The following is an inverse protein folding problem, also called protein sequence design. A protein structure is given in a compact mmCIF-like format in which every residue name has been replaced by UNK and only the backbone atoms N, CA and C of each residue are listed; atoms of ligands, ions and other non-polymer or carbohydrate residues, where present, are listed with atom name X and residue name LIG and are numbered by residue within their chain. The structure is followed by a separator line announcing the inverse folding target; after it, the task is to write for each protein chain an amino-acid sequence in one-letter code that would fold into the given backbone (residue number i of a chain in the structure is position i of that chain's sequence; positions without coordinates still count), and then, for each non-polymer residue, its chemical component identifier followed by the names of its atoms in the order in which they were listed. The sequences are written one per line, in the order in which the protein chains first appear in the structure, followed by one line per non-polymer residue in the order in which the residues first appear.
data_IF_240481373434
#
_entry.id   IF_240481373434
#
_cell.length_a   1.000
_cell.length_b   1.000
_cell.length_c   1.000
_cell.angle_alpha   90.00
_cell.angle_beta   90.00
_cell.angle_gamma   90.00
#
_symmetry.space_group_name_H-M   'P 1'
#
loop_
_entity.id
_entity.type
_entity.pdbx_description
1 polymer ?
#
# COMPACT_ATOMS: atom_id res chain seq x y z
N UNK A 1 4.15 8.63 28.30
CA UNK A 1 4.82 6.99 28.02
C UNK A 1 3.97 6.05 27.36
N UNK A 2 4.71 6.12 26.23
CA UNK A 2 3.50 5.10 25.41
C UNK A 2 3.95 3.63 25.86
N UNK A 3 3.00 2.93 25.87
CA UNK A 3 3.33 1.35 26.00
C UNK A 3 3.23 0.89 24.53
N UNK A 4 4.65 0.58 24.31
CA UNK A 4 4.45 -0.20 22.54
C UNK A 4 4.22 -1.82 23.32
N UNK A 5 3.40 -1.87 22.39
CA UNK A 5 3.12 -3.38 22.68
C UNK A 5 4.03 -3.27 21.52
N UNK A 6 4.95 -4.67 21.96
CA UNK A 6 5.86 -4.90 20.85
C UNK A 6 4.68 -6.76 20.98
N UNK A 7 4.08 -7.49 19.87
CA UNK A 7 3.65 -7.78 19.34
C UNK A 7 4.83 -8.90 19.39
N UNK A 8 5.12 -10.14 20.22
CA UNK A 8 5.78 -11.35 19.89
C UNK A 8 6.34 -11.86 18.85
N UNK A 9 6.95 -11.57 17.86
CA UNK A 9 7.49 -12.16 16.89
C UNK A 9 8.00 -13.28 16.74
N UNK A 10 7.27 -14.11 16.48
CA UNK A 10 7.31 -15.51 16.15
C UNK A 10 8.90 -15.88 15.37
N UNK A 11 10.08 -16.49 15.22
CA UNK A 11 10.99 -16.96 14.49
C UNK A 11 10.30 -17.04 12.75
N UNK A 12 9.20 -17.86 12.79
CA UNK A 12 8.52 -17.84 11.40
C UNK A 12 7.71 -16.72 10.85
N UNK A 13 7.93 -15.39 11.79
CA UNK A 13 7.40 -14.16 11.39
C UNK A 13 7.62 -13.64 9.88
N UNK A 14 6.58 -13.48 9.04
CA UNK A 14 7.28 -12.84 7.64
C UNK A 14 7.46 -11.49 7.52
N UNK A 15 6.99 -11.05 8.49
CA UNK A 15 7.47 -9.60 8.62
C UNK A 15 8.88 -9.39 10.03
N UNK A 16 9.36 -10.48 10.37
CA UNK A 16 10.15 -10.02 11.84
C UNK A 16 11.62 -9.11 11.27
N UNK A 17 11.72 -8.64 9.99
CA UNK A 17 12.60 -7.29 10.29
C UNK A 17 12.05 -5.94 9.88
N UNK A 18 10.83 -6.55 9.93
CA UNK A 18 9.55 -5.15 9.58
C UNK A 18 10.39 -3.92 10.57
N UNK A 19 10.41 -2.51 10.27
CA UNK A 19 10.37 -1.59 11.44
C UNK A 19 11.84 -1.55 12.51
N UNK A 20 12.92 -2.70 11.64
CA UNK A 20 14.05 -2.83 12.07
C UNK A 20 15.03 -2.08 10.55
N UNK A 21 14.53 -2.99 9.49
CA UNK A 21 15.29 -2.46 8.22
C UNK A 21 14.72 -1.94 7.32
N UNK A 22 14.75 -0.57 6.49
CA UNK A 22 13.74 0.20 6.01
C UNK A 22 13.71 -0.48 4.76
N UNK A 23 12.29 -0.65 4.49
CA UNK A 23 11.72 -1.34 3.05
C UNK A 23 12.12 -0.93 2.18
N UNK A 24 12.86 -1.55 1.16
CA UNK A 24 12.82 -1.65 -0.22
C UNK A 24 11.87 -1.86 -1.19
N UNK A 25 11.32 -1.01 -1.99
CA UNK A 25 10.09 -1.41 -2.73
C UNK A 25 10.30 -1.46 -3.93
N UNK A 26 9.75 -2.48 -4.94
CA UNK A 26 9.76 -2.34 -6.28
C UNK A 26 8.51 -2.05 -6.81
N UNK A 27 8.19 -1.28 -7.77
CA UNK A 27 6.82 -0.82 -8.51
C UNK A 27 6.70 -1.46 -10.15
N UNK A 28 5.83 -1.65 -9.96
CA UNK A 28 5.67 -1.80 -11.54
C UNK A 28 4.22 -1.71 -12.00
N UNK A 29 4.02 -2.04 -13.48
CA UNK A 29 2.64 -2.44 -13.72
C UNK A 29 2.02 -3.25 -14.64
N UNK A 30 0.85 -3.36 -15.07
CA UNK A 30 0.59 -4.56 -16.15
C UNK A 30 1.50 -4.10 -17.75
N UNK A 31 1.34 -5.25 -18.02
CA UNK A 31 1.65 -4.93 -19.49
C UNK A 31 1.01 -3.75 -20.32
N UNK A 32 1.56 -3.15 -21.13
CA UNK A 32 1.28 -1.80 -21.99
C UNK A 32 0.41 -0.67 -21.23
N UNK A 33 1.02 -0.20 -20.26
CA UNK A 33 0.09 0.27 -19.62
C UNK A 33 0.10 1.61 -20.52
N UNK A 34 -1.53 1.92 -19.95
CA UNK A 34 -1.68 3.42 -20.67
C UNK A 34 -1.34 4.51 -19.96
N UNK A 35 -1.32 5.93 -20.61
CA UNK A 35 -0.44 6.95 -19.91
C UNK A 35 -1.17 7.31 -18.44
N UNK A 36 -2.14 7.24 -18.34
CA UNK A 36 -2.55 7.59 -16.98
C UNK A 36 -2.07 6.79 -15.62
N UNK A 37 -2.33 5.09 -16.31
CA UNK A 37 -1.28 4.24 -15.20
C UNK A 37 0.02 4.50 -15.01
N UNK A 38 0.98 4.93 -15.88
CA UNK A 38 2.33 5.18 -15.92
C UNK A 38 2.09 6.15 -14.76
N UNK A 39 1.02 7.24 -15.18
CA UNK A 39 0.90 8.20 -14.27
C UNK A 39 1.14 8.22 -13.11
N UNK A 40 0.29 7.38 -12.36
CA UNK A 40 -0.09 7.07 -11.24
C UNK A 40 1.04 6.28 -10.63
N UNK A 41 1.58 5.06 -11.56
CA UNK A 41 2.63 4.65 -10.85
C UNK A 41 3.79 5.23 -10.42
N UNK A 42 4.11 6.80 -11.45
CA UNK A 42 4.89 7.92 -10.72
C UNK A 42 4.66 8.56 -9.41
N UNK A 43 3.33 8.77 -9.63
CA UNK A 43 3.00 9.57 -7.75
C UNK A 43 2.73 8.53 -7.01
N UNK A 44 3.05 6.97 -6.81
CA UNK A 44 3.18 5.74 -6.40
C UNK A 44 4.48 6.20 -5.83
N UNK A 45 5.67 5.99 -6.88
CA UNK A 45 7.01 5.75 -6.57
C UNK A 45 7.60 7.12 -5.81
N UNK A 46 6.47 8.04 -5.34
CA UNK A 46 7.01 9.59 -4.80
C UNK A 46 6.13 9.26 -3.35
N UNK A 47 5.42 8.48 -3.82
CA UNK A 47 4.81 8.52 -2.51
C UNK A 47 5.16 7.30 -1.03
N UNK A 48 5.75 6.34 -1.84
CA UNK A 48 6.43 5.04 -1.02
C UNK A 48 7.79 5.48 -1.19
N UNK A 49 8.11 5.75 0.29
CA UNK A 49 9.53 6.37 0.25
C UNK A 49 10.60 4.70 -0.40
N UNK A 50 11.88 4.44 -0.74
CA UNK A 50 12.62 4.12 -0.86
C UNK A 50 12.57 3.13 -2.09
N UNK A 51 11.54 3.33 -2.89
CA UNK A 51 10.62 2.59 -4.12
C UNK A 51 11.54 2.90 -5.51
N UNK A 52 11.79 1.78 -5.91
CA UNK A 52 12.20 2.12 -7.17
C UNK A 52 11.04 1.61 -7.84
N UNK A 53 10.78 2.73 -9.34
CA UNK A 53 9.52 2.23 -10.33
C UNK A 53 10.73 1.69 -12.34
N UNK A 54 10.21 0.41 -12.21
CA UNK A 54 10.34 -0.52 -13.44
C UNK A 54 9.50 -0.15 -14.11
N UNK A 55 9.74 -0.24 -15.54
CA UNK A 55 8.88 -0.27 -16.42
C UNK A 55 8.52 -2.13 -16.99
N UNK A 56 6.95 -2.29 -16.52
CA UNK A 56 6.71 -3.75 -17.15
C UNK A 56 7.54 -4.69 -18.38
N UNK A 57 7.29 -3.71 -19.98
CA UNK A 57 7.49 -4.21 -20.93
C UNK A 57 7.31 -5.68 -21.14
N UNK A 58 8.06 -6.57 -21.60
CA UNK A 58 7.59 -8.06 -21.98
C UNK A 58 8.26 -8.93 -20.87
N UNK A 59 8.64 -8.50 -19.49
CA UNK A 59 9.03 -9.04 -18.59
C UNK A 59 8.24 -10.12 -17.84
N UNK A 60 8.07 -11.44 -17.47
CA UNK A 60 7.37 -11.85 -16.72
C UNK A 60 7.55 -12.06 -15.61
N UNK A 61 6.38 -12.51 -14.84
CA UNK A 61 6.26 -12.08 -13.54
C UNK A 61 7.94 -12.64 -12.94
N UNK A 62 8.03 -14.01 -13.39
CA UNK A 62 9.25 -14.86 -12.58
C UNK A 62 10.46 -14.08 -12.58
N UNK A 63 10.62 -13.45 -13.63
CA UNK A 63 11.72 -13.05 -14.00
C UNK A 63 11.86 -11.50 -12.71
N UNK A 64 10.81 -11.13 -13.20
CA UNK A 64 10.57 -9.59 -12.10
C UNK A 64 11.23 -10.13 -10.31
N UNK A 65 9.81 -11.24 -10.17
CA UNK A 65 10.47 -11.63 -8.46
C UNK A 65 11.55 -12.23 -8.48
N UNK A 66 12.70 -12.86 -8.97
CA UNK A 66 13.82 -13.50 -9.07
C UNK A 66 15.12 -12.06 -9.18
N UNK A 67 14.74 -11.08 -9.59
CA UNK A 67 15.27 -9.54 -10.08
C UNK A 67 15.04 -8.88 -8.48
N UNK A 68 13.73 -9.33 -7.97
CA UNK A 68 13.43 -8.70 -6.53
C UNK A 68 14.20 -9.51 -5.53
N UNK A 69 14.24 -10.59 -5.26
CA UNK A 69 14.75 -11.62 -4.47
C UNK A 69 16.38 -11.62 -4.50
N UNK A 70 17.06 -11.14 -5.55
CA UNK A 70 18.73 -10.95 -5.99
C UNK A 70 19.20 -9.57 -5.39
N UNK A 71 17.55 -8.19 -5.98
CA UNK A 71 18.14 -7.06 -5.41
C UNK A 71 17.92 -6.42 -3.81
N UNK A 72 17.48 -7.84 -3.16
CA UNK A 72 16.82 -7.68 -1.48
C UNK A 72 16.24 -6.74 -1.32
N UNK A 73 14.97 -6.57 -2.34
CA UNK A 73 13.83 -5.73 -2.17
C UNK A 73 12.85 -7.10 -1.36
N UNK A 74 12.08 -5.87 -0.81
CA UNK A 74 11.22 -6.23 0.43
C UNK A 74 9.94 -6.66 -0.21
N UNK A 75 9.10 -5.73 -1.04
CA UNK A 75 7.77 -5.80 -1.61
C UNK A 75 7.77 -5.50 -3.17
N UNK A 76 7.00 -6.18 -3.63
CA UNK A 76 6.62 -5.71 -4.82
C UNK A 76 5.32 -4.84 -5.08
N UNK A 77 4.83 -4.22 -5.41
CA UNK A 77 3.67 -3.58 -6.06
C UNK A 77 3.33 -3.14 -7.36
N UNK A 78 2.00 -4.04 -7.61
CA UNK A 78 2.40 -4.12 -9.28
C UNK A 78 0.86 -2.97 -9.21
N UNK A 79 0.92 -2.58 -10.31
CA UNK A 79 -0.78 -1.70 -10.27
C UNK A 79 -0.89 -2.16 -12.05
N UNK A 80 -2.46 -2.44 -11.97
CA UNK A 80 -3.21 -2.62 -13.04
C UNK A 80 -4.07 -1.47 -13.42
N UNK A 81 -4.82 -1.65 -14.37
CA UNK A 81 -6.08 -1.37 -15.34
C UNK A 81 -6.84 -1.36 -16.12
N UNK A 82 -7.94 -1.04 -16.29
CA UNK A 82 -8.72 -1.78 -16.77
C UNK A 82 -9.51 -0.89 -17.82
N UNK A 83 -9.24 -0.55 -18.86
CA UNK A 83 -9.08 0.43 -19.87
C UNK A 83 -9.28 1.85 -19.57
N UNK A 84 -8.06 2.03 -19.25
CA UNK A 84 -6.89 2.89 -18.79
C UNK A 84 -7.65 3.61 -17.61
N UNK A 85 -8.09 2.92 -16.84
CA UNK A 85 -8.57 3.49 -14.91
C UNK A 85 -7.53 2.18 -14.58
N UNK A 86 -6.83 2.95 -13.52
CA UNK A 86 -6.20 1.91 -12.81
C UNK A 86 -7.33 1.34 -11.74
N UNK A 87 -7.47 0.08 -11.62
CA UNK A 87 -8.24 -0.80 -11.20
C UNK A 87 -8.01 -1.62 -9.66
N UNK A 88 -6.79 -2.36 -9.80
CA UNK A 88 -6.17 -2.93 -9.13
C UNK A 88 -4.35 -2.65 -8.62
N UNK A 89 -4.43 -3.09 -7.57
CA UNK A 89 -3.50 -2.97 -6.58
C UNK A 89 -2.60 -4.16 -5.89
N UNK A 90 -1.66 -4.80 -6.45
CA UNK A 90 -1.19 -5.93 -5.97
C UNK A 90 0.15 -5.90 -5.07
N UNK A 91 0.25 -6.27 -3.91
CA UNK A 91 1.52 -5.77 -2.74
C UNK A 91 1.88 -7.52 -2.17
N UNK A 92 2.69 -7.68 -3.17
CA UNK A 92 3.88 -9.32 -2.79
C UNK A 92 4.68 -8.97 -1.29
N UNK A 93 4.79 -9.36 -0.62
CA UNK A 93 6.55 -9.15 -0.09
C UNK A 93 7.05 -10.27 -0.09
N UNK A 94 8.42 -10.35 0.34
CA UNK A 94 9.43 -11.20 0.13
C UNK A 94 10.59 -11.62 1.39
N UNK A 95 10.91 -13.14 1.28
CA UNK A 95 11.05 -13.72 0.60
C UNK A 95 9.81 -14.59 0.13
N UNK A 96 8.96 -14.89 0.99
CA UNK A 96 7.98 -15.89 1.27
C UNK A 96 6.52 -15.43 1.20
N UNK A 97 6.02 -14.22 0.98
CA UNK A 97 4.89 -13.76 1.16
C UNK A 97 4.55 -12.63 2.17
N UNK A 98 3.31 -12.45 2.93
CA UNK A 98 2.16 -12.64 1.84
C UNK A 98 2.03 -12.07 0.49
N UNK A 99 1.06 -12.46 -0.05
CA UNK A 99 0.27 -11.30 -1.66
C UNK A 99 -0.72 -11.14 -1.19
N UNK A 100 -0.81 -9.76 -1.24
CA UNK A 100 -2.28 -9.26 -0.68
C UNK A 100 -2.60 -8.81 -2.61
N UNK A 101 -3.79 -8.65 -2.40
CA UNK A 101 -4.91 -8.28 -4.06
C UNK A 101 -5.75 -7.40 -3.26
N UNK A 102 -5.70 -5.92 -3.48
CA UNK A 102 -6.55 -5.17 -3.74
C UNK A 102 -7.70 -4.38 -5.02
N UNK A 103 -8.45 -4.25 -4.87
CA UNK A 103 -9.52 -3.33 -5.81
C UNK A 103 -9.22 -1.89 -5.78
N UNK A 104 -9.21 -1.08 -6.89
CA UNK A 104 -8.98 0.75 -6.21
C UNK A 104 -10.10 1.05 -7.16
N UNK A 105 -10.31 1.99 -6.49
CA UNK A 105 -11.62 2.68 -6.47
C UNK A 105 -11.46 4.21 -6.88
N UNK A 106 -11.92 5.08 -7.57
CA UNK A 106 -12.48 6.63 -7.29
C UNK A 106 -10.45 7.24 -7.37
N UNK A 107 -9.43 6.42 -7.57
CA UNK A 107 -8.25 6.62 -8.11
C UNK A 107 -8.56 8.44 -8.52
N UNK A 108 -8.15 9.57 -7.71
CA UNK A 108 -7.77 10.78 -8.37
C UNK A 108 -6.34 10.91 -8.20
N UNK A 109 -5.50 11.18 -9.18
CA UNK A 109 -4.10 11.61 -9.71
C UNK A 109 -3.95 13.33 -8.83
N UNK A 110 -2.65 13.11 -8.61
CA UNK A 110 -2.67 14.79 -8.03
C UNK A 110 -2.44 15.68 -8.78
N UNK A 111 -2.71 16.03 -10.02
CA UNK A 111 -2.72 16.25 -11.53
C UNK A 111 -4.12 16.93 -11.76
N UNK A 112 -5.16 16.00 -11.30
CA UNK A 112 -6.60 16.22 -11.22
C UNK A 112 -6.75 16.73 -9.72
N UNK A 113 -6.72 16.98 -8.95
CA UNK A 113 -6.93 17.61 -7.74
C UNK A 113 -6.38 19.16 -8.00
N UNK A 114 -7.05 20.33 -8.89
CA UNK A 114 -6.59 21.23 -9.75
C UNK A 114 -6.56 22.30 -9.00
N UNK A 115 -7.21 22.31 -7.96
CA UNK A 115 -7.11 24.01 -6.97
C UNK A 115 -6.63 24.06 -5.44
N UNK A 116 -6.10 22.74 -5.09
CA UNK A 116 -5.58 23.15 -3.70
C UNK A 116 -4.86 22.55 -3.46
N UNK A 117 -3.99 21.75 -4.30
CA UNK A 117 -2.25 21.41 -3.80
C UNK A 117 -1.16 23.01 -3.82
N UNK A 118 -0.94 23.34 -3.53
CA UNK A 118 0.39 24.34 -3.02
C UNK A 118 1.30 23.42 -2.58
N UNK A 119 2.56 22.92 -2.77
CA UNK A 119 3.69 22.15 -2.15
C UNK A 119 4.60 20.79 -3.09
N UNK A 120 5.63 20.97 -2.87
CA UNK A 120 6.42 19.76 -3.13
C UNK A 120 6.07 19.30 -2.59
N UNK A 121 6.10 17.26 -2.78
CA UNK A 121 5.93 16.22 -1.73
C UNK A 121 7.10 16.07 -0.98
N UNK A 122 7.61 16.20 0.42
CA UNK A 122 8.71 15.87 0.65
C UNK A 122 8.89 14.27 0.27
N UNK A 123 10.48 13.83 0.39
CA UNK A 123 11.01 12.67 0.49
C UNK A 123 10.93 11.91 2.17
N UNK A 124 10.49 13.21 3.25
CA UNK A 124 10.70 12.48 4.34
C UNK A 124 9.55 11.33 4.21
N UNK A 125 9.82 9.98 5.44
CA UNK A 125 9.22 9.02 5.73
C UNK A 125 7.63 9.48 6.39
N UNK A 126 6.66 8.98 5.80
CA UNK A 126 5.12 9.75 6.52
C UNK A 126 4.78 8.99 7.69
N UNK A 127 4.55 9.79 8.76
CA UNK A 127 3.54 9.15 10.03
C UNK A 127 2.21 8.43 8.90
N UNK A 128 2.16 7.07 9.35
CA UNK A 128 0.93 6.46 9.39
C UNK A 128 -0.07 6.66 10.37
N UNK A 129 -1.39 6.63 9.90
CA UNK A 129 -2.68 6.44 10.95
C UNK A 129 -3.40 5.48 10.13
N UNK A 130 -3.71 4.30 10.79
CA UNK A 130 -4.78 3.65 10.48
C UNK A 130 -6.16 3.73 11.40
N UNK A 131 -7.24 3.79 10.82
CA UNK A 131 -8.74 4.12 11.51
C UNK A 131 -9.54 2.40 11.43
N UNK A 132 -9.91 2.04 12.25
CA UNK A 132 -10.95 1.51 12.30
C UNK A 132 -10.45 -0.45 11.67
N UNK A 133 -9.27 -1.13 12.00
CA UNK A 133 -8.63 -2.03 11.71
C UNK A 133 -8.68 -2.81 12.85
N UNK A 134 -9.99 -3.36 13.67
CA UNK A 134 -9.91 -3.67 14.56
C UNK A 134 -10.24 -5.13 14.70
N UNK A 135 -10.59 -5.83 13.36
CA UNK A 135 -10.50 -7.06 13.33
C UNK A 135 -8.82 -8.18 13.32
N UNK A 136 -9.19 -9.44 13.25
CA UNK A 136 -7.81 -10.73 12.64
C UNK A 136 -7.19 -9.88 11.49
N UNK A 137 -8.15 -9.73 10.59
CA UNK A 137 -8.18 -9.43 9.15
C UNK A 137 -7.66 -8.39 9.10
N UNK A 138 -8.25 -7.63 9.59
CA UNK A 138 -8.18 -5.95 9.52
C UNK A 138 -6.66 -5.45 10.21
N UNK A 139 -5.96 -6.01 10.89
CA UNK A 139 -4.77 -6.41 11.85
C UNK A 139 -3.80 -6.59 10.84
N UNK A 140 -4.52 -7.38 10.03
CA UNK A 140 -3.48 -8.49 9.20
C UNK A 140 -3.35 -7.72 8.02
N UNK A 141 -4.45 -6.75 7.23
CA UNK A 141 -4.36 -5.47 6.28
C UNK A 141 -3.29 -4.46 6.26
N UNK A 142 -3.90 -4.01 8.14
CA UNK A 142 -2.55 -3.02 8.72
C UNK A 142 -1.04 -3.37 8.22
N UNK A 143 -0.92 -4.86 8.81
CA UNK A 143 0.83 -5.02 8.80
C UNK A 143 0.93 -4.86 7.42
N UNK A 144 0.34 -5.69 6.39
CA UNK A 144 0.72 -5.09 5.02
C UNK A 144 0.84 -4.02 4.71
N UNK A 145 -0.13 -2.97 4.84
CA UNK A 145 0.33 -1.91 4.59
C UNK A 145 1.32 -1.03 5.18
N UNK A 146 1.17 -1.24 6.12
CA UNK A 146 2.32 -0.71 7.41
C UNK A 146 3.51 -0.64 6.96
N UNK A 147 3.84 -1.88 7.00
CA UNK A 147 5.64 -2.23 6.27
C UNK A 147 5.76 -2.06 5.12
N UNK A 148 5.47 -1.34 3.93
CA UNK A 148 5.24 -0.37 2.70
C UNK A 148 6.38 0.70 3.01
N UNK A 149 6.03 1.00 4.73
CA UNK A 149 6.45 2.34 4.95
C UNK A 149 8.00 2.33 6.00
N UNK A 150 8.91 2.69 5.92
CA UNK A 150 10.08 2.86 6.90
C UNK A 150 9.45 4.29 7.95
N UNK A 151 10.02 3.23 9.45
CA UNK A 151 9.92 4.14 10.28
C UNK A 151 9.67 6.07 10.21
N UNK A 152 8.69 6.63 10.41
CA UNK A 152 8.92 8.23 10.53
C UNK A 152 10.07 8.58 11.52
N UNK A 153 10.89 9.59 10.98
CA UNK A 153 11.22 10.38 11.65
C UNK A 153 10.01 11.32 12.72
N UNK A 154 10.60 12.46 13.71
CA UNK A 154 10.08 12.69 14.84
C UNK A 154 9.68 14.55 13.45
N UNK A 155 10.54 14.82 12.83
CA UNK A 155 10.68 16.16 12.14
C UNK A 155 10.16 15.83 10.84
N UNK A 156 9.25 14.81 10.46
CA UNK A 156 8.48 14.38 9.66
C UNK A 156 7.00 15.20 9.63
N UNK A 157 6.67 15.89 8.90
CA UNK A 157 5.29 16.97 8.45
C UNK A 157 4.69 16.15 7.69
N UNK A 158 4.67 15.06 7.09
CA UNK A 158 4.27 14.04 6.07
C UNK A 158 3.29 13.30 7.19
N UNK A 159 2.03 13.17 6.47
CA UNK A 159 0.96 12.01 6.99
C UNK A 159 0.04 11.04 6.02
N UNK A 160 0.05 9.59 6.12
CA UNK A 160 -0.75 8.98 5.42
C UNK A 160 -1.81 8.62 6.59
N UNK A 161 -3.29 8.52 5.61
CA UNK A 161 -4.01 8.08 6.42
C UNK A 161 -4.83 7.20 5.67
N UNK A 162 -4.86 5.54 6.12
CA UNK A 162 -5.67 4.88 5.69
C UNK A 162 -6.90 4.20 6.92
N UNK A 163 -8.54 4.92 6.37
CA UNK A 163 -9.61 4.97 7.42
C UNK A 163 -10.29 3.96 6.42
N UNK A 164 -10.66 2.74 7.07
CA UNK A 164 -12.07 1.39 6.82
C UNK A 164 -13.09 2.10 7.11
N UNK A 165 -14.40 2.34 6.04
CA UNK A 165 -15.62 1.85 6.15
C UNK A 165 -16.18 0.77 5.60
N UNK A 166 -16.49 0.44 6.21
CA UNK A 166 -17.42 -0.74 5.44
C UNK A 166 -16.57 -1.68 4.81
N UNK A 167 -15.31 -1.70 5.25
CA UNK A 167 -14.34 -2.79 4.13
C UNK A 167 -14.16 -1.99 2.90
N UNK A 168 -14.45 -0.92 3.15
CA UNK A 168 -13.19 0.39 1.96
C UNK A 168 -12.39 0.61 2.70
N UNK A 169 -11.34 0.78 2.38
CA UNK A 169 -10.27 1.61 2.86
C UNK A 169 -9.88 2.91 2.23
N UNK A 170 -10.07 4.04 2.73
CA UNK A 170 -9.74 5.35 1.89
C UNK A 170 -8.39 5.65 2.27
N UNK A 171 -7.58 5.84 1.06
CA UNK A 171 -6.46 6.47 1.07
C UNK A 171 -6.19 7.35 0.76
N UNK A 172 -5.12 8.50 2.01
CA UNK A 172 -5.09 9.83 1.80
C UNK A 172 -4.13 10.20 1.75
N UNK A 173 -3.15 11.18 1.31
CA UNK A 173 -2.27 12.00 1.51
C UNK A 173 -2.00 13.16 2.31
N UNK A 174 -1.65 13.70 3.09
CA UNK A 174 -1.48 15.19 3.88
C UNK A 174 0.04 15.25 4.35
N UNK A 175 0.24 17.04 4.53
CA UNK A 175 0.85 17.60 5.19
C UNK A 175 0.24 18.15 6.10
N UNK A 176 0.88 18.61 6.85
CA UNK A 176 0.60 19.34 8.43
C UNK A 176 1.30 20.39 8.55
N UNK A 177 1.03 21.74 8.75
CA UNK A 177 1.41 22.77 9.82
C UNK A 177 0.90 22.81 11.29
N UNK A 178 1.74 23.64 11.87
CA UNK A 178 1.48 23.99 13.16
C UNK A 178 1.62 25.74 13.34
N UNK A 179 -0.04 25.91 13.61
CA UNK A 179 0.33 27.50 13.94
C UNK A 179 -0.44 27.73 15.36
N UNK A 180 0.87 28.31 16.26
CA UNK A 180 0.32 27.99 17.52
C UNK A 180 -0.46 26.51 18.06
N UNK A 181 -1.62 27.00 18.54
CA UNK A 181 -2.39 25.67 19.02
C UNK A 181 -3.26 24.49 17.77
N UNK A 182 -3.17 25.77 16.40
CA UNK A 182 -4.40 25.03 15.35
C UNK A 182 -3.22 23.93 14.67
N UNK A 183 -3.95 23.03 14.22
CA UNK A 183 -3.24 21.85 13.37
C UNK A 183 -3.83 22.41 11.89
N UNK A 184 -3.19 22.78 10.75
CA UNK A 184 -3.96 22.60 9.28
C UNK A 184 -3.51 21.28 9.04
N UNK A 185 -3.99 20.87 7.96
CA UNK A 185 -3.85 19.83 6.94
C UNK A 185 -4.01 20.03 5.88
N UNK A 186 -3.16 19.92 4.97
CA UNK A 186 -3.30 20.14 3.14
C UNK A 186 -3.34 19.02 3.01
N UNK A 187 -4.18 18.50 1.67
CA UNK A 187 -4.09 17.74 1.33
C UNK A 187 -2.83 17.56 -0.27
N UNK A 188 -2.33 16.38 -0.52
CA UNK A 188 -1.00 16.28 -1.51
C UNK A 188 -1.31 15.46 -2.46
N UNK A 189 -2.40 14.95 -2.23
CA UNK A 189 -2.55 13.79 -3.05
C UNK A 189 -1.52 12.31 -3.56
N UNK A 190 -1.89 11.51 -4.59
CA UNK A 190 -3.12 11.05 -4.87
C UNK A 190 -3.90 10.39 -3.74
N UNK A 191 -5.62 10.44 -4.22
CA UNK A 191 -6.54 9.80 -3.46
C UNK A 191 -7.26 8.91 -4.09
N UNK A 192 -7.26 7.74 -2.93
CA UNK A 192 -7.98 6.75 -3.82
C UNK A 192 -8.95 5.70 -2.83
N UNK A 193 -9.56 5.02 -3.25
CA UNK A 193 -10.16 3.77 -2.46
C UNK A 193 -9.70 2.79 -2.53
N UNK A 194 -9.70 1.76 -1.59
CA UNK A 194 -9.12 -0.13 -1.96
C UNK A 194 -10.29 -0.84 -1.22
N UNK A 195 -10.49 -2.02 -1.62
CA UNK A 195 -10.91 -3.26 -1.15
C UNK A 195 -10.35 -4.21 -1.60
N UNK A 196 -10.19 -4.90 -0.19
CA UNK A 196 -9.39 -6.27 -0.12
C UNK A 196 -10.32 -7.04 -0.82
N UNK A 197 -9.63 -8.23 -1.46
CA UNK A 197 -10.67 -9.41 -2.22
C UNK A 197 -9.95 -10.77 -1.89
N UNK A 198 -8.16 -10.68 -1.88
CA UNK A 198 -7.80 -11.79 -1.59
C UNK A 198 -6.66 -11.79 -1.28
N UNK A 199 -6.03 -12.46 0.10
CA UNK A 199 -4.66 -13.11 0.64
C UNK A 199 -4.29 -13.86 0.39
N UNK A 200 -3.05 -14.35 -0.47
CA UNK A 200 -2.40 -15.72 -0.44
C UNK A 200 -0.52 -16.01 0.60
N UNK A 201 -0.64 -17.24 1.13
CA UNK A 201 0.42 -17.10 1.67
C UNK A 201 1.63 -17.11 1.51
N UNK A 202 1.59 -17.15 -0.25
CA UNK A 202 2.78 -17.09 -0.92
C UNK A 202 3.16 -15.77 -1.67
N UNK A 203 4.21 -15.88 -2.60
CA UNK A 203 4.86 -14.76 -3.14
C UNK A 203 3.67 -14.73 -4.70
N UNK A 204 3.87 -14.04 -5.58
CA UNK A 204 3.02 -14.00 -6.68
C UNK A 204 3.52 -14.71 -7.55
N UNK A 205 4.65 -15.59 -7.74
CA UNK A 205 5.41 -16.73 -8.65
C UNK A 205 3.85 -17.87 -8.51
N UNK A 206 3.80 -18.01 -7.20
CA UNK A 206 3.33 -19.35 -6.60
C UNK A 206 2.08 -19.41 -6.47
N UNK A 207 1.49 -20.28 -7.61
CA UNK A 207 0.69 -20.36 -8.43
C UNK A 207 -0.61 -21.19 -7.19
N UNK A 208 0.06 -21.90 -7.08
CA UNK A 208 -0.23 -23.34 -5.68
C UNK A 208 -0.67 -22.63 -4.07
N UNK A 209 -0.05 -21.64 -4.18
CA UNK A 209 0.24 -20.95 -2.95
C UNK A 209 -0.95 -21.16 -2.32
N UNK A 210 -1.11 -21.40 -0.88
CA UNK A 210 -2.55 -21.33 0.08
C UNK A 210 -3.06 -19.70 -0.03
N UNK A 211 -4.89 -20.05 -0.45
CA UNK A 211 -5.25 -18.44 0.33
C UNK A 211 -6.09 -18.26 2.00
N UNK A 212 -5.44 -17.46 1.88
CA UNK A 212 -5.53 -17.19 3.82
C UNK A 212 -7.17 -16.62 3.72
N UNK A 213 -7.30 -15.40 2.62
CA UNK A 213 -8.72 -14.98 2.93
C UNK A 213 -8.33 -14.98 1.10
N UNK A 214 -10.30 -15.06 1.16
CA UNK A 214 -10.57 -14.65 -0.36
C UNK A 214 -12.11 -13.80 -0.20
N UNK A 215 -12.66 -12.66 -0.52
CA UNK A 215 -13.57 -11.90 -0.79
C UNK A 215 -14.41 -13.35 -1.32
N UNK A 216 -15.83 -13.50 -0.67
CA UNK A 216 -16.72 -14.87 -1.60
C UNK A 216 -17.51 -13.94 -1.92
N UNK A 217 -18.58 -13.86 -2.65
CA UNK A 217 -20.46 -13.87 -3.46
C UNK A 217 -21.11 -12.87 -2.21
N UNK A 218 -21.18 -14.27 -1.41
CA UNK A 218 -22.18 -14.25 -0.30
C UNK A 218 -21.67 -12.92 0.99
N UNK A 219 -20.54 -12.54 0.69
CA UNK A 219 -19.59 -11.57 1.73
C UNK A 219 -20.15 -10.34 1.70
N UNK A 220 -21.21 -10.09 0.34
CA UNK A 220 -21.47 -8.64 -0.27
C UNK A 220 -22.75 -8.56 -0.11
N UNK A 221 -23.67 -9.13 0.94
CA UNK A 221 -24.99 -9.29 1.19
C UNK A 221 -25.53 -8.12 1.94
N UNK A 222 -26.68 -7.67 1.66
CA UNK A 222 -27.37 -6.99 2.83
C UNK A 222 -27.47 -6.81 4.18
N UNK A 223 -26.92 -8.11 4.64
CA UNK A 223 -26.59 -9.02 6.35
C UNK A 223 -25.53 -8.84 6.11
N UNK A 224 -24.59 -8.52 5.32
CA UNK A 224 -23.01 -8.80 5.91
C UNK A 224 -22.69 -7.87 7.27
N UNK A 225 -21.41 -8.68 7.79
CA UNK A 225 -20.64 -8.18 8.64
C UNK A 225 -19.61 -7.54 8.06
N UNK A 226 -19.23 -6.40 8.91
CA UNK A 226 -18.00 -5.89 8.39
C UNK A 226 -16.76 -6.96 8.24
N UNK A 227 -15.48 -7.15 8.05
CA UNK A 227 -14.57 -8.16 7.68
C UNK A 227 -13.27 -7.74 8.15
N UNK A 228 -13.09 -6.60 8.15
CA UNK A 228 -11.41 -5.50 8.45
C UNK A 228 -11.54 -4.73 9.91
#
# INVERSE_FOLDING_TARGET
MANGYVESTSIDDEYRTAGIVDPKLMITTSRDPSSRLLQFAKEMKILLPNSQRINRGNHVLDDIVKTCKAGDITDLVILHEHRGIPDSMIVCHFPYGPTAYFSLHNVILRHDLKTEISGAISEAYPHLIFNDFQTSLGKRVKNILKYLFPVPKEASKRVISFCNREDNISFRHHTYSKNGKDLELTELGPRFEMKLYEIKMGTIENVDADTEWILRPFMNTSKKRDFL
#
